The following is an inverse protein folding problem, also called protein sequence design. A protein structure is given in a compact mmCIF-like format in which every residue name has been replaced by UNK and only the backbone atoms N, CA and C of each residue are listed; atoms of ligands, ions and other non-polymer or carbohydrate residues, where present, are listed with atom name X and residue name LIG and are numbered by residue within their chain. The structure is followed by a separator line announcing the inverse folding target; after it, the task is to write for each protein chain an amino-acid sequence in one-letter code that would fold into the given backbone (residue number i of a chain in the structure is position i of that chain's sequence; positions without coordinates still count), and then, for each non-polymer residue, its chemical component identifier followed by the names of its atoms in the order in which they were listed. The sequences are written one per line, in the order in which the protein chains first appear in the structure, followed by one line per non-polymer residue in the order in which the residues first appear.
data_IF_668575409755
#
_entry.id   IF_668575409755
#
_cell.length_a   1.000
_cell.length_b   1.000
_cell.length_c   1.000
_cell.angle_alpha   90.00
_cell.angle_beta   90.00
_cell.angle_gamma   90.00
#
_symmetry.space_group_name_H-M   'P 1'
#
loop_
_entity.id
_entity.type
_entity.pdbx_description
1 polymer ?
#
# COMPACT_ATOMS: atom_id res chain seq x y z
N UNK A 1 -46.51 15.58 16.98
CA UNK A 1 -45.07 14.57 16.92
C UNK A 1 -44.47 14.23 15.39
N UNK A 2 -43.02 15.18 15.38
CA UNK A 2 -42.27 15.43 14.44
C UNK A 2 -42.10 13.95 13.80
N UNK A 3 -41.53 13.88 12.98
CA UNK A 3 -40.59 13.14 11.86
C UNK A 3 -40.08 13.71 10.77
N UNK A 4 -39.08 14.28 11.00
CA UNK A 4 -37.63 15.00 10.27
C UNK A 4 -36.95 14.09 9.55
N UNK A 5 -37.22 13.89 8.30
CA UNK A 5 -36.59 12.74 7.33
C UNK A 5 -35.45 13.93 7.29
N UNK A 6 -33.94 13.37 7.92
CA UNK A 6 -32.81 14.29 7.36
C UNK A 6 -32.42 12.77 6.10
N UNK A 7 -32.06 13.61 5.35
CA UNK A 7 -31.32 12.88 4.11
C UNK A 7 -29.55 12.83 4.80
N UNK A 8 -29.26 10.95 5.33
CA UNK A 8 -28.07 10.38 5.31
C UNK A 8 -27.07 11.73 4.26
N UNK A 9 -26.34 12.72 4.41
CA UNK A 9 -25.67 12.97 3.59
C UNK A 9 -24.14 11.91 2.94
N UNK A 10 -24.12 11.31 1.94
CA UNK A 10 -23.19 10.49 2.10
C UNK A 10 -22.18 11.40 1.84
N UNK A 11 -21.23 12.21 2.45
CA UNK A 11 -20.09 12.82 2.06
C UNK A 11 -18.97 11.21 1.76
N UNK A 12 -19.17 11.27 0.08
CA UNK A 12 -17.58 10.87 -0.41
C UNK A 12 -17.12 12.20 -1.02
N UNK A 13 -15.93 11.97 -0.08
CA UNK A 13 -14.88 13.08 -0.43
C UNK A 13 -14.65 12.66 -1.39
N UNK A 14 -14.82 13.69 -2.11
CA UNK A 14 -13.97 13.83 -4.00
C UNK A 14 -12.18 13.05 -3.84
N UNK A 15 -12.70 11.80 -4.28
CA UNK A 15 -11.67 10.56 -4.80
C UNK A 15 -10.44 11.74 -5.69
N UNK A 16 -9.72 12.42 -5.33
CA UNK A 16 -8.89 12.84 -6.09
C UNK A 16 -7.93 11.42 -5.87
N UNK A 17 -7.46 10.93 -6.72
CA UNK A 17 -6.48 9.96 -7.60
C UNK A 17 -5.64 10.70 -7.74
N UNK A 18 -4.73 11.26 -6.32
CA UNK A 18 -3.28 12.62 -7.11
C UNK A 18 -2.41 11.00 -7.70
N UNK A 19 -2.51 9.95 -8.00
CA UNK A 19 -1.51 9.18 -8.41
C UNK A 19 -1.62 8.77 -10.10
N UNK A 20 -2.87 8.79 -10.44
CA UNK A 20 -3.63 8.69 -11.99
C UNK A 20 -2.36 8.61 -12.75
N UNK A 21 -1.48 9.81 -12.80
CA UNK A 21 -0.16 10.21 -13.50
C UNK A 21 1.01 8.94 -12.80
N UNK A 22 1.11 8.53 -11.98
CA UNK A 22 2.03 7.96 -11.56
C UNK A 22 1.92 6.28 -11.45
N UNK A 23 0.83 5.49 -11.62
CA UNK A 23 0.45 4.26 -11.83
C UNK A 23 0.67 3.65 -13.29
N UNK A 24 2.18 3.37 -12.91
CA UNK A 24 2.68 2.82 -14.45
C UNK A 24 3.85 3.82 -14.88
N UNK A 25 4.44 4.72 -14.20
CA UNK A 25 5.63 5.53 -14.80
C UNK A 25 6.68 5.40 -13.91
N UNK A 26 6.35 5.30 -12.18
CA UNK A 26 7.23 5.04 -11.19
C UNK A 26 8.16 3.84 -11.94
N UNK A 27 9.26 4.94 -11.74
CA UNK A 27 10.87 3.78 -12.21
C UNK A 27 11.27 3.23 -10.89
N UNK A 28 11.25 1.90 -10.95
CA UNK A 28 11.51 0.92 -9.74
C UNK A 28 12.51 0.27 -9.77
N UNK A 29 13.74 0.63 -10.74
CA UNK A 29 15.02 -0.24 -11.50
C UNK A 29 15.82 -0.02 -10.14
N UNK A 30 16.02 1.25 -9.13
CA UNK A 30 16.74 1.39 -8.35
C UNK A 30 16.33 1.42 -7.05
N UNK A 31 14.64 0.90 -6.97
CA UNK A 31 13.92 0.33 -5.40
C UNK A 31 14.81 -0.20 -4.67
N UNK A 32 15.41 0.48 -3.70
CA UNK A 32 16.11 -0.27 -2.57
C UNK A 32 14.45 -1.67 -1.49
N UNK A 33 14.08 -2.66 -1.64
CA UNK A 33 13.92 -3.49 -1.47
C UNK A 33 13.55 -4.21 0.08
N UNK A 34 12.67 -3.68 1.24
CA UNK A 34 12.28 -3.81 2.47
C UNK A 34 12.00 -5.20 2.29
N UNK A 35 12.14 -6.39 2.80
CA UNK A 35 11.25 -7.29 3.46
C UNK A 35 10.69 -7.37 5.06
N UNK A 36 9.53 -7.75 4.92
CA UNK A 36 8.85 -7.88 6.00
C UNK A 36 9.10 -9.36 6.70
N UNK A 37 9.92 -9.64 6.78
CA UNK A 37 10.27 -11.25 7.34
C UNK A 37 11.79 -10.30 8.12
N UNK A 38 11.33 -11.25 9.37
CA UNK A 38 12.71 -10.96 10.94
C UNK A 38 13.40 -12.04 10.47
N UNK A 39 14.60 -11.67 9.62
CA UNK A 39 15.79 -12.44 8.60
C UNK A 39 16.57 -13.31 9.73
N UNK A 40 16.24 -12.60 11.30
CA UNK A 40 16.84 -13.57 12.46
C UNK A 40 16.41 -14.37 13.48
N UNK A 41 14.58 -14.98 12.84
CA UNK A 41 13.74 -15.17 13.29
C UNK A 41 14.27 -16.47 13.11
N UNK A 42 13.99 -17.89 14.10
CA UNK A 42 14.20 -19.27 13.94
C UNK A 42 13.44 -20.02 12.83
N UNK A 43 12.47 -19.10 13.00
CA UNK A 43 11.59 -19.69 11.52
C UNK A 43 11.14 -19.25 10.47
N UNK A 44 12.52 -18.44 10.12
CA UNK A 44 12.51 -17.28 8.52
C UNK A 44 13.39 -18.34 8.13
N UNK A 45 12.36 -18.65 6.40
CA UNK A 45 13.25 -19.82 5.44
C UNK A 45 13.22 -18.80 4.31
N UNK A 46 14.93 -18.51 3.91
CA UNK A 46 15.18 -17.82 3.02
C UNK A 46 14.70 -17.95 1.75
N UNK A 47 13.77 -18.84 1.52
CA UNK A 47 12.37 -19.73 0.01
C UNK A 47 11.63 -18.97 0.59
N UNK A 48 11.26 -18.19 1.78
CA UNK A 48 9.71 -18.07 1.87
C UNK A 48 8.95 -17.07 1.00
N UNK A 49 7.37 -16.95 1.18
CA UNK A 49 7.21 -16.03 0.33
C UNK A 49 6.92 -14.90 0.70
N UNK A 50 7.47 -13.36 0.82
CA UNK A 50 7.31 -12.57 1.79
C UNK A 50 7.20 -11.31 1.23
N UNK A 51 6.00 -10.34 1.59
CA UNK A 51 5.96 -9.10 1.66
C UNK A 51 7.04 -7.87 1.32
N UNK A 52 7.33 -7.45 0.23
CA UNK A 52 8.17 -6.41 0.29
C UNK A 52 7.63 -5.01 -0.16
N UNK A 53 8.80 -4.07 0.70
CA UNK A 53 8.30 -2.18 0.27
C UNK A 53 9.78 -1.88 -0.05
N UNK A 54 9.57 -1.13 -0.88
CA UNK A 54 10.59 0.12 -0.96
C UNK A 54 9.74 1.64 -1.02
N UNK A 55 10.72 2.66 -1.00
CA UNK A 55 10.37 4.18 -0.49
C UNK A 55 11.14 4.96 -2.24
N UNK A 56 10.31 5.21 -2.67
CA UNK A 56 10.61 5.66 -3.97
C UNK A 56 10.50 7.00 -4.65
N UNK A 57 11.35 7.31 -4.45
CA UNK A 57 11.58 9.33 -5.03
C UNK A 57 10.92 9.24 -6.56
N UNK A 58 10.02 10.67 -7.10
CA UNK A 58 9.70 10.58 -8.42
C UNK A 58 10.18 11.84 -8.96
N UNK A 59 9.72 12.26 -9.94
CA UNK A 59 10.22 13.30 -10.46
C UNK A 59 9.39 14.47 -9.84
N UNK A 60 7.90 14.28 -9.24
CA UNK A 60 7.17 15.24 -8.74
C UNK A 60 7.31 15.90 -7.40
N UNK A 61 9.03 15.40 -6.99
CA UNK A 61 9.49 16.03 -5.36
C UNK A 61 8.88 15.08 -4.72
N UNK A 62 8.05 14.11 -4.58
CA UNK A 62 7.04 13.33 -4.19
C UNK A 62 7.58 11.69 -3.69
N UNK A 63 7.99 11.24 -2.27
CA UNK A 63 8.22 9.92 -2.29
C UNK A 63 6.55 8.89 -2.29
N UNK A 64 6.67 7.53 -3.36
CA UNK A 64 5.97 6.79 -3.34
C UNK A 64 6.55 5.59 -2.55
N UNK A 65 5.34 4.96 -1.95
CA UNK A 65 5.87 3.46 -1.21
C UNK A 65 5.13 2.91 -2.37
N UNK A 66 5.88 1.67 -3.02
CA UNK A 66 5.78 0.48 -3.38
C UNK A 66 6.08 -0.59 -2.33
N UNK A 67 5.02 -1.66 -2.90
CA UNK A 67 4.72 -2.81 -2.12
C UNK A 67 4.35 -4.28 -2.91
N UNK A 68 4.95 -5.35 -3.05
CA UNK A 68 5.08 -6.24 -4.13
C UNK A 68 5.29 -7.78 -3.04
N UNK A 69 5.19 -8.74 -4.15
CA UNK A 69 5.02 -9.90 -3.16
C UNK A 69 6.76 -10.62 -3.59
N UNK A 70 8.01 -11.33 -2.48
CA UNK A 70 9.18 -11.49 -2.79
C UNK A 70 9.41 -12.63 -4.14
N UNK A 71 8.12 -13.73 -4.43
CA UNK A 71 8.36 -14.15 -5.33
C UNK A 71 7.97 -13.85 -6.61
N UNK A 72 7.14 -12.54 -6.55
CA UNK A 72 6.51 -11.75 -8.00
C UNK A 72 7.44 -10.34 -8.12
N UNK A 73 8.44 -10.85 -8.43
CA UNK A 73 9.16 -9.62 -8.92
C UNK A 73 9.87 -9.09 -10.63
N UNK A 74 8.83 -10.17 -11.38
CA UNK A 74 9.10 -9.85 -12.89
C UNK A 74 8.39 -8.40 -13.57
N UNK A 75 8.74 -7.46 -14.59
CA UNK A 75 8.38 -6.29 -15.42
C UNK A 75 6.98 -6.32 -15.20
N UNK A 76 6.17 -7.43 -14.99
CA UNK A 76 4.98 -7.84 -15.36
C UNK A 76 3.97 -7.93 -14.17
N UNK A 77 4.79 -8.22 -13.23
CA UNK A 77 4.15 -8.77 -12.09
C UNK A 77 3.84 -7.48 -11.11
N UNK A 78 2.70 -7.70 -10.38
CA UNK A 78 2.07 -6.42 -9.33
C UNK A 78 2.62 -6.05 -8.62
N UNK A 79 2.70 -4.85 -8.55
CA UNK A 79 3.12 -3.87 -7.42
C UNK A 79 2.08 -2.72 -7.34
N UNK A 80 1.70 -2.83 -5.97
CA UNK A 80 0.98 -1.78 -5.72
C UNK A 80 1.73 -0.54 -5.25
N UNK A 81 1.36 0.66 -5.43
CA UNK A 81 2.23 1.95 -5.56
C UNK A 81 1.01 3.09 -4.12
N UNK A 82 1.22 3.76 -3.26
CA UNK A 82 0.62 4.36 -2.51
C UNK A 82 1.10 5.70 -2.11
N UNK A 83 0.47 6.92 -1.94
CA UNK A 83 0.74 8.27 -1.44
C UNK A 83 1.39 7.87 -0.03
N UNK A 84 2.07 8.52 0.67
CA UNK A 84 2.22 8.62 2.20
C UNK A 84 1.00 8.85 3.00
N UNK A 85 0.27 9.81 2.61
CA UNK A 85 -1.27 9.48 3.28
C UNK A 85 -1.99 8.14 3.27
N UNK A 86 -1.99 7.94 2.02
CA UNK A 86 -2.55 6.45 1.72
C UNK A 86 -2.01 5.15 2.26
N UNK A 87 -0.29 5.28 2.47
CA UNK A 87 0.45 4.36 3.33
C UNK A 87 0.09 4.21 4.59
N UNK A 88 0.07 5.64 5.08
CA UNK A 88 -0.42 5.88 6.89
C UNK A 88 -1.82 5.61 6.62
N UNK A 89 -2.96 5.81 5.91
CA UNK A 89 -3.95 5.15 6.22
C UNK A 89 -4.19 3.59 6.01
N UNK A 90 -3.73 2.91 5.39
CA UNK A 90 -3.07 2.03 4.85
C UNK A 90 -2.80 0.52 6.26
N UNK A 91 -1.09 1.37 6.93
CA UNK A 91 -0.95 0.92 8.13
C UNK A 91 -1.53 1.06 9.25
N UNK A 92 -2.68 2.06 9.40
CA UNK A 92 -3.32 2.41 10.61
C UNK A 92 -4.24 1.57 10.76
N UNK A 93 -5.51 1.11 9.61
CA UNK A 93 -6.45 -0.06 9.35
C UNK A 93 -5.89 -1.29 9.71
N UNK A 94 -4.49 -1.94 8.93
CA UNK A 94 -3.74 -3.44 9.35
C UNK A 94 -3.82 -3.41 10.70
N UNK A 95 -3.07 -1.78 11.42
CA UNK A 95 -2.68 -2.37 12.52
C UNK A 95 -4.33 -2.58 13.42
N UNK A 96 -5.21 -1.81 13.11
CA UNK A 96 -6.29 -1.99 13.77
C UNK A 96 -7.19 -3.28 13.65
N UNK A 97 -6.38 -3.91 12.74
CA UNK A 97 -7.06 -5.82 12.45
C UNK A 97 -8.29 -5.79 11.66
N UNK A 98 -7.93 -4.52 10.59
CA UNK A 98 -9.20 -4.75 9.56
C UNK A 98 -8.72 -5.63 8.66
N UNK A 99 -7.72 -6.39 8.50
CA UNK A 99 -7.27 -7.72 7.96
C UNK A 99 -7.35 -8.79 8.51
N UNK A 100 -7.54 -9.01 10.13
CA UNK A 100 -7.88 -10.27 10.59
C UNK A 100 -8.54 -10.96 10.44
N UNK A 101 -9.73 -10.69 10.12
CA UNK A 101 -11.07 -11.34 10.39
C UNK A 101 -10.87 -12.89 9.42
N UNK A 102 -11.72 -14.03 10.54
CA UNK A 102 -11.17 -15.05 9.69
C UNK A 102 -11.57 -15.74 8.32
N UNK A 103 -10.01 -15.97 7.80
CA UNK A 103 -10.23 -16.64 6.34
C UNK A 103 -10.36 -18.37 6.58
#
# INVERSE_FOLDING_TARGET
MSDEDKPAQQTSAPIYDDKAHVRGKLDLTNAEWQTAADTDAPDYDPDGEYVQIAFVPHTDDKTYIAMRNSKHTGPDDTVLVFTESEWDAFVQGARAGEFDEPW
#
